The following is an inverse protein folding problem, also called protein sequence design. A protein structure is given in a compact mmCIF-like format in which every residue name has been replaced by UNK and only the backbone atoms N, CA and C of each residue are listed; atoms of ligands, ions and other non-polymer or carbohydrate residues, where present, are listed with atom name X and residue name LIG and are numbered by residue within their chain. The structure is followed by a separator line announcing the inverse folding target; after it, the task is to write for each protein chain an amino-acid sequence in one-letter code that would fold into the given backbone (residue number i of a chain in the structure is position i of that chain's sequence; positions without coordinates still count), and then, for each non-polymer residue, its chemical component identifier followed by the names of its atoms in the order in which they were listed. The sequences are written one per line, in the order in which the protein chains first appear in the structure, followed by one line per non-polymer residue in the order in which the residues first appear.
data_IF_018840435259
#
_entry.id   IF_018840435259
#
_cell.length_a   1.000
_cell.length_b   1.000
_cell.length_c   1.000
_cell.angle_alpha   90.00
_cell.angle_beta   90.00
_cell.angle_gamma   90.00
#
_symmetry.space_group_name_H-M   'P 1'
#
loop_
_entity.id
_entity.type
_entity.pdbx_description
1 polymer ?
#
# COMPACT_ATOMS: atom_id res chain seq x y z
N UNK A 1 17.32 -37.01 -14.92
CA UNK A 1 18.59 -36.48 -14.02
C UNK A 1 18.77 -35.60 -14.09
N UNK A 2 18.87 -34.37 -13.08
CA UNK A 2 19.53 -33.32 -13.54
C UNK A 2 20.84 -33.70 -12.70
N UNK A 3 22.23 -33.19 -13.12
CA UNK A 3 23.42 -33.49 -12.65
C UNK A 3 22.96 -32.52 -11.73
N UNK A 4 24.46 -33.28 -10.38
CA UNK A 4 24.76 -32.97 -8.77
C UNK A 4 24.85 -31.82 -9.48
N UNK A 5 24.52 -30.37 -8.71
CA UNK A 5 24.57 -28.61 -8.69
C UNK A 5 25.46 -28.16 -7.99
N UNK A 6 26.83 -29.04 -6.87
CA UNK A 6 27.53 -28.65 -5.97
C UNK A 6 27.84 -27.52 -6.30
N UNK A 7 27.94 -26.48 -7.21
CA UNK A 7 28.66 -25.11 -7.25
C UNK A 7 27.64 -24.43 -8.08
N UNK A 8 25.84 -24.58 -7.75
CA UNK A 8 24.98 -23.97 -8.42
C UNK A 8 24.35 -23.14 -7.03
N UNK A 9 24.56 -21.71 -7.74
CA UNK A 9 23.71 -20.97 -6.60
C UNK A 9 23.13 -20.10 -6.85
N UNK A 10 22.22 -20.04 -7.75
CA UNK A 10 20.89 -19.72 -8.97
C UNK A 10 20.61 -20.67 -9.64
N UNK A 11 19.20 -20.69 -9.80
CA UNK A 11 18.33 -22.07 -10.68
C UNK A 11 16.86 -21.16 -10.58
N UNK A 12 17.15 -21.10 -11.76
CA UNK A 12 15.04 -20.76 -12.74
C UNK A 12 15.06 -22.24 -13.13
N UNK A 13 13.67 -22.40 -12.80
CA UNK A 13 12.69 -23.36 -13.37
C UNK A 13 11.64 -22.90 -14.30
N UNK A 14 11.38 -22.74 -15.55
CA UNK A 14 10.74 -21.96 -16.57
C UNK A 14 9.90 -23.01 -17.60
N UNK A 15 9.16 -24.25 -16.91
CA UNK A 15 8.58 -25.39 -17.35
C UNK A 15 7.67 -26.32 -16.79
N UNK A 16 6.31 -26.03 -17.78
CA UNK A 16 5.01 -26.62 -17.37
C UNK A 16 5.28 -27.95 -17.83
N UNK A 17 5.12 -28.85 -16.41
CA UNK A 17 4.90 -30.34 -16.09
C UNK A 17 6.15 -31.52 -15.71
N UNK A 18 6.62 -30.20 -15.23
CA UNK A 18 8.49 -30.38 -14.20
C UNK A 18 7.76 -30.82 -12.70
N UNK A 19 7.81 -32.58 -12.55
CA UNK A 19 7.82 -32.92 -11.47
C UNK A 19 8.97 -32.41 -10.39
N UNK A 20 8.66 -32.37 -9.37
CA UNK A 20 10.49 -31.98 -8.33
C UNK A 20 10.77 -32.80 -7.73
N UNK A 21 10.15 -33.87 -8.23
CA UNK A 21 10.21 -35.54 -7.23
C UNK A 21 12.00 -35.77 -7.32
N UNK A 22 12.36 -36.02 -6.49
CA UNK A 22 14.07 -36.94 -6.50
C UNK A 22 14.76 -35.93 -6.74
N UNK A 23 14.55 -34.01 -6.55
CA UNK A 23 15.86 -33.47 -6.58
C UNK A 23 17.01 -33.88 -5.71
N UNK A 24 18.20 -33.53 -6.76
CA UNK A 24 19.68 -33.62 -6.23
C UNK A 24 19.52 -32.69 -4.84
N UNK A 25 20.15 -32.94 -3.68
CA UNK A 25 21.10 -31.37 -2.84
C UNK A 25 22.00 -30.67 -3.50
N UNK A 26 21.43 -29.37 -3.35
CA UNK A 26 22.33 -28.37 -4.10
C UNK A 26 22.18 -27.73 -2.86
N UNK A 27 23.94 -27.82 -1.89
CA UNK A 27 23.78 -27.28 -0.70
C UNK A 27 24.51 -25.63 -1.03
N UNK A 28 24.51 -25.46 -2.17
CA UNK A 28 25.09 -23.52 -2.55
C UNK A 28 24.25 -23.12 -2.94
N UNK A 29 22.89 -23.55 -3.72
CA UNK A 29 22.01 -22.58 -4.05
C UNK A 29 21.47 -21.93 -3.05
N UNK A 30 21.51 -20.62 -2.98
CA UNK A 30 21.17 -19.36 -2.66
C UNK A 30 19.89 -18.70 -2.87
N UNK A 31 19.62 -19.07 -4.52
CA UNK A 31 17.99 -18.61 -4.85
C UNK A 31 17.28 -19.74 -6.13
N UNK A 32 16.34 -19.40 -5.87
CA UNK A 32 15.30 -20.55 -6.64
C UNK A 32 14.09 -19.81 -6.81
N UNK A 33 13.84 -19.45 -8.47
CA UNK A 33 12.87 -19.37 -9.02
C UNK A 33 12.18 -20.55 -9.55
N UNK A 34 10.73 -20.59 -8.94
CA UNK A 34 10.09 -21.77 -9.66
C UNK A 34 8.75 -20.94 -10.20
N UNK A 35 8.72 -21.30 -12.02
CA UNK A 35 7.86 -20.66 -12.79
C UNK A 35 6.92 -21.64 -13.20
N UNK A 36 5.70 -21.33 -13.88
CA UNK A 36 4.64 -22.03 -14.19
C UNK A 36 5.02 -23.84 -14.05
N UNK A 37 5.24 -23.92 -12.80
CA UNK A 37 5.45 -25.55 -12.51
C UNK A 37 4.26 -25.89 -11.48
N UNK A 38 3.87 -27.18 -11.79
CA UNK A 38 3.04 -28.00 -10.48
C UNK A 38 3.59 -28.42 -9.50
N UNK A 39 3.36 -27.76 -8.30
CA UNK A 39 3.66 -28.51 -7.47
C UNK A 39 2.63 -28.70 -6.07
N UNK A 40 2.56 -29.38 -5.66
CA UNK A 40 2.18 -30.18 -4.51
C UNK A 40 2.24 -29.83 -3.19
N UNK A 41 2.09 -29.21 -1.78
CA UNK A 41 2.65 -28.73 -0.48
C UNK A 41 3.57 -29.52 -0.19
N UNK A 42 3.50 -31.18 -0.66
CA UNK A 42 4.82 -31.61 0.20
C UNK A 42 5.99 -31.57 -0.91
N UNK A 43 6.05 -30.88 -1.75
CA UNK A 43 7.16 -30.70 -2.36
C UNK A 43 7.78 -29.41 -1.80
N UNK A 44 6.94 -28.18 -1.53
CA UNK A 44 7.46 -27.19 -0.58
C UNK A 44 8.09 -27.60 0.53
N UNK A 45 7.68 -28.32 1.27
CA UNK A 45 8.00 -29.26 2.79
C UNK A 45 9.62 -29.30 2.46
N UNK A 46 10.10 -30.01 1.18
CA UNK A 46 11.23 -30.71 1.18
C UNK A 46 11.89 -29.68 0.31
N UNK A 47 11.84 -28.30 0.03
CA UNK A 47 13.00 -27.19 -0.01
C UNK A 47 14.22 -27.29 1.01
N UNK A 48 13.77 -27.23 1.72
CA UNK A 48 15.37 -26.85 3.06
C UNK A 48 15.47 -28.30 3.23
N UNK A 49 15.05 -29.05 2.63
CA UNK A 49 16.49 -30.58 2.52
C UNK A 49 17.06 -30.49 1.31
N UNK A 50 16.60 -29.63 0.13
CA UNK A 50 17.33 -29.46 -1.44
C UNK A 50 17.95 -28.51 -1.44
N UNK A 51 17.65 -27.38 -1.03
CA UNK A 51 18.57 -26.34 -0.39
C UNK A 51 18.50 -25.79 0.93
N UNK A 52 19.22 -26.12 1.38
CA UNK A 52 19.76 -25.46 2.81
C UNK A 52 19.68 -24.46 3.06
N UNK A 53 20.32 -23.86 2.46
CA UNK A 53 21.11 -22.55 1.97
C UNK A 53 20.09 -21.54 1.24
N UNK A 54 18.69 -21.66 0.78
CA UNK A 54 18.31 -20.50 0.28
C UNK A 54 18.11 -19.71 1.05
N UNK A 55 18.63 -18.63 0.54
CA UNK A 55 18.08 -17.27 0.62
C UNK A 55 17.16 -16.18 -0.25
N UNK A 56 16.38 -16.78 -1.00
CA UNK A 56 15.36 -16.25 -2.30
C UNK A 56 15.11 -17.15 -2.69
N UNK A 57 13.64 -17.34 -2.17
CA UNK A 57 12.39 -18.07 -3.11
C UNK A 57 11.81 -16.86 -4.02
N UNK A 58 11.46 -17.46 -5.85
CA UNK A 58 10.59 -17.01 -6.23
C UNK A 58 9.85 -17.91 -6.96
N UNK A 59 7.99 -17.72 -6.57
CA UNK A 59 7.07 -18.84 -6.80
C UNK A 59 6.38 -17.94 -8.46
N UNK A 60 5.72 -18.42 -8.90
CA UNK A 60 5.86 -17.15 -9.78
C UNK A 60 4.55 -18.76 -11.23
N UNK A 61 3.18 -17.97 -11.22
CA UNK A 61 2.23 -19.03 -11.63
C UNK A 61 2.49 -20.31 -11.01
N UNK A 62 2.48 -21.24 -9.63
CA UNK A 62 2.43 -22.08 -9.20
C UNK A 62 1.29 -22.71 -9.19
N UNK A 63 0.80 -23.94 -10.03
CA UNK A 63 -0.34 -24.88 -9.72
C UNK A 63 -0.36 -25.66 -8.84
N UNK A 64 -1.61 -26.50 -8.05
CA UNK A 64 -1.32 -27.53 -8.00
C UNK A 64 -1.33 -27.96 -6.24
N UNK A 65 -1.15 -26.40 -5.79
CA UNK A 65 -0.76 -25.95 -4.17
C UNK A 65 -2.67 -25.55 -3.56
N UNK A 66 -2.77 -26.54 -2.67
CA UNK A 66 -3.82 -26.28 -1.38
C UNK A 66 -3.89 -26.08 0.05
N UNK A 67 -2.87 -26.58 0.81
CA UNK A 67 -2.69 -25.62 1.59
C UNK A 67 -0.77 -25.43 1.88
N UNK A 68 -0.48 -24.34 1.53
CA UNK A 68 1.04 -24.26 1.27
C UNK A 68 1.83 -23.74 2.48
N UNK A 69 2.39 -24.76 3.06
CA UNK A 69 3.95 -24.64 4.05
C UNK A 69 4.84 -24.16 3.69
N UNK A 70 5.67 -23.27 4.08
CA UNK A 70 6.70 -22.76 3.84
C UNK A 70 7.46 -22.69 4.84
N UNK A 71 8.33 -23.30 5.49
CA UNK A 71 9.18 -23.56 6.71
C UNK A 71 10.79 -23.36 5.92
N UNK A 72 11.31 -22.21 5.96
CA UNK A 72 12.87 -22.49 5.27
C UNK A 72 13.40 -20.97 6.43
N UNK A 73 14.29 -21.61 7.46
CA UNK A 73 14.58 -20.63 8.00
C UNK A 73 15.44 -19.52 7.80
N UNK A 74 16.42 -20.13 6.79
CA UNK A 74 17.70 -19.01 5.83
C UNK A 74 17.29 -17.95 5.24
N UNK A 75 15.75 -18.32 4.54
CA UNK A 75 14.69 -16.96 3.80
C UNK A 75 14.73 -16.11 4.09
N UNK A 76 15.73 -15.19 3.02
CA UNK A 76 15.38 -13.51 3.62
C UNK A 76 14.94 -12.55 2.32
N UNK A 77 14.03 -13.41 1.41
CA UNK A 77 13.49 -12.80 0.53
C UNK A 77 12.31 -13.85 -0.28
N UNK A 78 11.35 -13.72 -0.30
CA UNK A 78 10.13 -14.39 -1.03
C UNK A 78 9.52 -13.88 -2.02
N UNK A 79 9.38 -14.30 -2.75
CA UNK A 79 8.71 -13.68 -3.72
C UNK A 79 6.81 -14.56 -4.14
N UNK A 80 6.18 -14.38 -3.54
CA UNK A 80 4.69 -15.20 -4.73
C UNK A 80 3.89 -14.49 -5.16
N UNK A 81 3.70 -15.14 -6.72
CA UNK A 81 2.61 -14.42 -7.64
C UNK A 81 1.73 -15.73 -8.22
N UNK A 82 0.63 -15.46 -7.92
CA UNK A 82 -0.25 -16.07 -8.29
C UNK A 82 -1.66 -15.52 -9.23
N UNK A 83 -1.87 -15.64 -10.60
CA UNK A 83 -2.99 -15.02 -11.34
C UNK A 83 -4.15 -15.60 -11.57
N UNK A 84 -3.66 -17.57 -11.66
CA UNK A 84 -4.69 -18.76 -11.66
C UNK A 84 -5.36 -19.41 -10.99
N UNK A 85 -4.97 -19.76 -10.26
CA UNK A 85 -5.73 -20.63 -8.64
C UNK A 85 -6.18 -19.74 -7.64
N UNK A 86 -7.55 -19.83 -7.05
CA UNK A 86 -7.71 -19.40 -5.89
C UNK A 86 -6.81 -20.16 -4.72
N UNK A 87 -5.99 -19.31 -4.02
CA UNK A 87 -4.92 -19.94 -3.22
C UNK A 87 -6.06 -19.89 -1.46
N UNK A 88 -6.49 -20.73 -1.29
CA UNK A 88 -7.15 -20.98 0.38
C UNK A 88 -5.97 -20.45 1.90
N UNK A 89 -5.13 -20.58 1.36
CA UNK A 89 -4.13 -20.54 2.52
C UNK A 89 -2.79 -20.06 2.45
N UNK A 90 -1.95 -19.63 3.04
CA UNK A 90 -0.61 -19.67 3.03
C UNK A 90 -0.30 -19.40 4.97
N UNK A 91 0.82 -20.29 4.60
CA UNK A 91 1.74 -20.41 5.54
C UNK A 91 3.37 -20.43 5.64
N UNK A 92 4.00 -19.08 6.33
CA UNK A 92 5.02 -18.70 6.26
C UNK A 92 5.65 -18.89 7.82
N UNK A 93 6.37 -19.67 7.63
CA UNK A 93 7.33 -19.80 8.66
C UNK A 93 8.69 -19.70 8.38
N UNK A 94 9.51 -18.26 8.76
CA UNK A 94 10.77 -17.56 7.94
C UNK A 94 11.23 -16.82 8.87
N UNK A 95 11.96 -17.06 10.28
CA UNK A 95 12.01 -16.18 11.07
C UNK A 95 13.39 -15.02 10.76
N UNK A 96 14.11 -16.03 9.61
CA UNK A 96 14.72 -14.50 8.93
C UNK A 96 14.39 -13.67 7.60
N UNK A 97 13.37 -14.03 7.25
CA UNK A 97 12.73 -12.97 6.08
C UNK A 97 12.59 -11.59 6.35
N UNK A 98 12.96 -10.81 5.28
CA UNK A 98 13.21 -9.53 5.30
C UNK A 98 12.01 -9.02 4.54
N UNK A 99 11.97 -9.19 3.81
CA UNK A 99 10.71 -8.70 2.37
C UNK A 99 10.45 -9.90 2.30
N UNK A 100 9.10 -9.76 1.80
CA UNK A 100 7.72 -10.29 1.67
C UNK A 100 7.14 -9.73 0.65
N UNK A 101 7.00 -10.16 -1.17
CA UNK A 101 5.86 -10.51 -1.55
C UNK A 101 4.90 -10.85 -2.42
N UNK A 102 3.59 -10.82 -2.12
CA UNK A 102 2.39 -11.52 -2.01
C UNK A 102 1.65 -10.68 -3.46
N UNK A 103 1.40 -11.28 -4.39
CA UNK A 103 0.27 -10.91 -5.68
C UNK A 103 -0.37 -11.85 -5.64
N UNK A 104 -2.02 -11.82 -5.67
CA UNK A 104 -2.63 -13.14 -5.76
C UNK A 104 -4.44 -13.17 -6.08
N UNK A 105 -4.91 -13.30 -6.88
CA UNK A 105 -6.60 -13.04 -6.83
C UNK A 105 -7.17 -12.89 -6.05
N UNK A 106 -7.53 -13.94 -5.39
CA UNK A 106 -8.60 -13.88 -3.92
C UNK A 106 -6.77 -14.22 -2.86
N UNK A 107 -7.41 -13.22 -1.92
CA UNK A 107 -6.17 -12.92 -1.00
C UNK A 107 -6.51 -14.14 -0.02
N UNK A 108 -5.41 -14.76 0.32
CA UNK A 108 -5.56 -16.39 1.37
C UNK A 108 -5.49 -15.97 2.79
N UNK A 109 -5.90 -16.94 3.15
CA UNK A 109 -5.89 -16.90 4.84
C UNK A 109 -4.01 -16.52 4.65
N UNK A 110 -3.60 -15.94 4.89
CA UNK A 110 -1.98 -15.80 5.20
C UNK A 110 -2.12 -15.82 6.53
N UNK A 111 -1.01 -16.43 7.39
CA UNK A 111 -0.23 -16.63 8.44
C UNK A 111 1.11 -16.44 8.03
N UNK A 112 1.57 -15.57 8.96
CA UNK A 112 3.49 -15.25 8.64
C UNK A 112 3.87 -15.35 9.94
N UNK A 113 4.61 -16.11 10.45
CA UNK A 113 5.65 -15.70 11.30
C UNK A 113 7.40 -15.45 11.17
N UNK A 114 7.22 -14.18 10.55
CA UNK A 114 8.53 -14.06 10.00
C UNK A 114 9.05 -12.69 11.23
N UNK A 115 9.34 -12.80 12.30
CA UNK A 115 9.52 -11.65 13.17
C UNK A 115 10.62 -10.49 12.83
N UNK A 116 11.87 -10.95 11.79
CA UNK A 116 12.40 -10.17 10.93
C UNK A 116 11.92 -9.18 10.01
N UNK A 117 10.45 -9.60 9.91
CA UNK A 117 10.17 -8.88 8.09
C UNK A 117 10.11 -7.45 8.26
N UNK A 118 11.06 -6.65 7.02
CA UNK A 118 10.80 -4.95 7.90
C UNK A 118 10.15 -4.76 6.14
N UNK A 119 10.19 -5.40 5.16
CA UNK A 119 9.47 -4.73 3.69
C UNK A 119 8.02 -5.90 3.43
N UNK A 120 7.08 -5.28 3.03
CA UNK A 120 5.83 -6.25 2.78
C UNK A 120 5.28 -5.76 1.40
N UNK A 121 5.35 -5.92 0.73
CA UNK A 121 4.04 -5.64 -0.55
C UNK A 121 2.74 -7.00 -0.76
N UNK A 122 2.06 -6.38 -0.69
CA UNK A 122 0.80 -7.06 -1.08
C UNK A 122 -0.16 -6.30 -1.82
N UNK A 123 -0.62 -7.59 -2.85
CA UNK A 123 -1.40 -7.02 -4.12
C UNK A 123 -2.39 -8.23 -4.23
N UNK A 124 -3.55 -8.11 -3.71
CA UNK A 124 -4.94 -8.18 -4.02
C UNK A 124 -5.55 -7.97 -5.63
N UNK A 125 -6.03 -8.66 -6.53
CA UNK A 125 -6.64 -8.56 -7.45
C UNK A 125 -8.54 -8.33 -7.19
N UNK A 126 -9.24 -8.90 -6.20
CA UNK A 126 -10.53 -9.27 -5.53
C UNK A 126 -10.53 -8.88 -4.37
N UNK A 127 -11.65 -8.66 -3.80
CA UNK A 127 -12.25 -8.44 -2.70
C UNK A 127 -11.40 -9.14 -1.20
N UNK A 128 -10.71 -8.83 -0.35
CA UNK A 128 -10.29 -8.85 0.35
C UNK A 128 -10.94 -9.84 2.00
N UNK A 129 -11.94 -10.47 1.62
CA UNK A 129 -13.02 -10.90 2.39
C UNK A 129 -12.23 -11.80 4.33
N UNK A 130 -11.46 -12.60 3.58
CA UNK A 130 -11.08 -13.45 4.68
C UNK A 130 -8.83 -12.67 5.21
N UNK A 131 -8.95 -11.95 4.34
CA UNK A 131 -7.57 -11.73 4.91
C UNK A 131 -7.33 -11.33 6.18
N UNK A 132 -6.51 -11.98 6.81
CA UNK A 132 -5.97 -12.19 8.54
C UNK A 132 -4.75 -11.87 8.27
N UNK A 133 -3.94 -10.99 8.91
CA UNK A 133 -2.70 -10.35 9.04
C UNK A 133 -2.17 -11.11 10.51
N UNK A 134 -1.22 -11.76 10.63
CA UNK A 134 -0.51 -11.32 12.12
C UNK A 134 0.27 -10.11 12.49
N UNK A 135 0.29 -9.96 13.78
CA UNK A 135 1.35 -8.64 14.29
C UNK A 135 2.18 -8.80 13.53
N UNK A 136 2.83 -7.52 12.92
CA UNK A 136 4.45 -7.25 12.58
C UNK A 136 5.22 -6.72 13.93
N UNK A 137 6.37 -7.44 14.04
CA UNK A 137 6.90 -6.54 15.00
C UNK A 137 8.11 -5.59 14.59
N UNK A 138 8.65 -5.71 13.49
CA UNK A 138 9.34 -4.90 12.55
C UNK A 138 9.28 -4.40 11.42
N UNK A 139 8.41 -4.76 10.95
CA UNK A 139 7.71 -3.91 9.66
C UNK A 139 7.89 -2.72 9.29
N UNK A 140 8.68 -1.93 8.78
CA UNK A 140 9.24 -0.27 8.01
C UNK A 140 8.41 -0.09 6.56
N UNK A 141 8.38 -1.01 5.86
CA UNK A 141 7.67 -0.71 4.93
C UNK A 141 6.82 -1.41 4.33
N UNK A 142 5.58 -0.94 4.24
CA UNK A 142 4.49 -1.72 3.41
C UNK A 142 4.03 -0.61 2.40
N UNK A 143 3.60 -1.83 1.53
CA UNK A 143 2.50 -1.46 0.30
C UNK A 143 1.77 -2.41 0.00
N UNK A 144 1.01 -1.16 0.09
CA UNK A 144 -1.11 -1.96 -0.14
C UNK A 144 -1.68 -1.96 -1.95
N UNK A 145 -1.98 -3.08 -2.30
CA UNK A 145 -2.34 -2.80 -3.60
C UNK A 145 -3.67 -3.59 -3.57
N UNK A 146 -5.29 -2.46 -3.86
CA UNK A 146 -6.30 -3.70 -4.00
C UNK A 146 -7.45 -3.02 -5.13
N UNK A 147 -8.49 -3.83 -5.65
CA UNK A 147 -9.65 -2.71 -6.14
C UNK A 147 -10.08 -1.56 -5.51
N UNK A 148 -10.19 -2.06 -3.80
CA UNK A 148 -10.91 -0.76 -3.05
C UNK A 148 -9.40 -0.96 -1.72
N UNK A 149 -9.13 -0.12 -1.92
CA UNK A 149 -8.01 -0.17 -0.25
C UNK A 149 -8.92 0.26 1.03
N UNK A 150 -9.51 1.44 0.88
CA UNK A 150 -10.70 1.14 2.12
C UNK A 150 -10.84 -0.10 2.32
N UNK A 151 -10.80 -1.47 2.07
CA UNK A 151 -11.59 -2.90 2.31
C UNK A 151 -10.40 -3.21 3.16
N UNK A 152 -9.31 -3.41 2.01
CA UNK A 152 -7.80 -3.67 2.44
C UNK A 152 -7.45 -3.55 3.69
N UNK A 153 -7.56 -2.15 4.46
CA UNK A 153 -6.76 -1.22 5.20
C UNK A 153 -7.76 -2.02 6.76
N UNK A 154 -9.34 -2.11 6.55
CA UNK A 154 -10.29 -2.59 7.70
C UNK A 154 -9.79 -4.03 7.97
N UNK A 155 -8.99 -4.32 7.49
CA UNK A 155 -8.82 -6.26 7.70
C UNK A 155 -6.52 -5.82 8.72
N UNK A 156 -6.39 -4.84 7.97
CA UNK A 156 -4.61 -5.07 8.66
C UNK A 156 -4.53 -4.38 10.00
N UNK A 157 -3.82 -5.04 10.94
CA UNK A 157 -3.47 -4.74 11.97
C UNK A 157 -3.01 -3.82 12.19
N UNK A 158 -3.28 -3.24 14.08
CA UNK A 158 -2.26 -1.98 13.95
C UNK A 158 -1.16 -1.81 14.23
N UNK A 159 -0.24 -1.35 13.16
CA UNK A 159 1.48 -1.70 13.19
C UNK A 159 1.88 -0.34 13.29
N UNK A 160 2.01 0.01 14.64
CA UNK A 160 2.98 1.19 14.91
C UNK A 160 4.50 1.08 14.14
N UNK A 161 4.96 0.23 13.44
CA UNK A 161 6.84 0.23 13.44
C UNK A 161 6.50 0.17 11.24
N UNK A 162 5.43 0.63 10.96
CA UNK A 162 5.39 0.99 10.02
C UNK A 162 6.07 3.06 9.47
N UNK A 163 6.76 2.75 8.84
CA UNK A 163 7.86 4.28 8.52
C UNK A 163 7.05 5.17 7.17
N UNK A 164 6.82 4.00 6.30
CA UNK A 164 7.11 4.20 4.90
C UNK A 164 5.63 3.47 4.01
N UNK A 165 4.70 3.91 4.11
CA UNK A 165 3.13 3.51 3.69
C UNK A 165 2.91 3.76 2.04
N UNK A 166 2.78 3.13 1.36
CA UNK A 166 2.04 3.10 -0.15
C UNK A 166 0.70 2.53 -0.37
N UNK A 167 0.10 3.25 -0.96
CA UNK A 167 -1.40 2.70 -1.07
C UNK A 167 -1.93 2.94 -2.65
N UNK A 168 -1.93 1.68 -3.46
CA UNK A 168 -2.57 1.68 -4.43
C UNK A 168 -4.10 0.86 -4.59
N UNK A 169 -5.21 1.51 -5.24
CA UNK A 169 -6.11 1.14 -5.48
C UNK A 169 -6.40 1.12 -6.92
N UNK A 170 -6.50 0.22 -7.74
CA UNK A 170 -7.14 -0.01 -9.13
C UNK A 170 -8.37 0.24 -9.46
N UNK A 171 -9.47 0.77 -8.16
CA UNK A 171 -10.99 1.19 -8.60
C UNK A 171 -11.09 2.26 -10.01
N UNK A 172 -11.69 1.87 -10.51
CA UNK A 172 -12.64 3.00 -11.69
C UNK A 172 -13.90 3.10 -10.87
N UNK A 173 -14.54 4.26 -10.95
CA UNK A 173 -15.30 4.73 -10.38
C UNK A 173 -16.77 3.52 -11.41
N UNK A 174 -17.37 3.29 -11.07
CA UNK A 174 -18.78 2.68 -11.04
C UNK A 174 -19.57 2.87 -10.12
N UNK A 175 -20.70 3.17 -10.18
CA UNK A 175 -21.97 3.88 -9.84
C UNK A 175 -22.43 3.10 -8.71
N UNK A 176 -22.23 1.68 -8.19
CA UNK A 176 -23.10 0.78 -7.57
C UNK A 176 -22.85 0.22 -6.66
N UNK A 177 -20.95 0.49 -5.79
CA UNK A 177 -21.23 -0.02 -4.90
C UNK A 177 -21.05 0.97 -3.51
N UNK A 178 -21.65 0.78 -2.64
CA UNK A 178 -21.36 1.43 -1.29
C UNK A 178 -20.20 0.97 -0.15
N UNK A 179 -18.60 1.78 -0.66
CA UNK A 179 -17.77 1.34 -0.66
C UNK A 179 -17.67 1.72 0.71
N UNK A 180 -16.52 0.75 1.44
CA UNK A 180 -15.89 1.31 2.84
C UNK A 180 -14.88 2.36 2.74
N UNK A 181 -14.69 3.28 3.56
CA UNK A 181 -14.40 4.24 3.80
C UNK A 181 -12.65 4.62 4.22
N UNK A 182 -12.31 4.88 2.77
CA UNK A 182 -10.98 5.26 2.61
C UNK A 182 -10.54 6.67 3.44
N UNK A 183 -9.89 6.80 4.46
CA UNK A 183 -9.98 8.32 5.00
C UNK A 183 -8.37 8.35 5.71
N UNK A 184 -7.79 9.59 5.39
CA UNK A 184 -6.33 9.66 6.38
C UNK A 184 -6.42 8.73 8.02
N UNK A 185 -7.64 9.05 8.40
CA UNK A 185 -7.89 8.96 10.10
C UNK A 185 -7.53 7.86 10.04
N UNK A 186 -8.17 7.01 9.04
CA UNK A 186 -8.23 4.95 9.49
C UNK A 186 -6.86 4.65 8.96
N UNK A 187 -5.69 5.35 7.97
CA UNK A 187 -4.61 5.12 7.86
C UNK A 187 -4.00 5.46 9.04
N UNK A 188 -4.20 6.35 9.66
CA UNK A 188 -2.94 7.23 10.76
C UNK A 188 -3.41 6.27 12.20
N UNK A 189 -4.67 5.78 12.38
CA UNK A 189 -4.90 5.13 13.27
C UNK A 189 -5.02 3.27 13.18
N UNK A 190 -4.25 2.93 12.50
CA UNK A 190 -3.18 1.44 11.72
C UNK A 190 -2.02 1.81 12.00
N UNK A 191 -1.58 2.61 11.59
CA UNK A 191 0.04 3.12 11.24
C UNK A 191 0.18 4.49 11.85
N UNK A 192 0.07 4.69 13.04
CA UNK A 192 0.35 5.83 13.43
C UNK A 192 2.05 6.73 13.40
N UNK A 193 3.18 5.89 13.13
CA UNK A 193 4.45 6.21 12.70
C UNK A 193 4.91 6.42 11.50
N UNK A 194 3.62 6.53 10.62
CA UNK A 194 3.52 6.81 9.39
C UNK A 194 4.61 8.28 8.98
N UNK A 195 5.85 8.22 8.23
CA UNK A 195 6.54 9.59 8.24
C UNK A 195 5.99 9.94 6.17
N UNK A 196 5.88 8.96 5.64
CA UNK A 196 6.23 8.92 4.34
C UNK A 196 4.94 8.14 3.52
N UNK A 197 4.14 8.96 2.75
CA UNK A 197 2.95 8.21 2.75
C UNK A 197 3.09 8.15 1.26
N UNK A 198 2.24 7.18 0.10
CA UNK A 198 2.54 7.42 -1.39
C UNK A 198 1.01 7.20 -1.16
N UNK A 199 0.19 7.59 -2.44
CA UNK A 199 -1.55 7.75 -2.73
C UNK A 199 -1.34 7.31 -4.41
N UNK A 200 -2.28 6.41 -4.78
CA UNK A 200 -2.01 6.28 -6.18
C UNK A 200 -2.84 7.30 -6.55
N UNK A 201 -3.96 7.30 -8.09
CA UNK A 201 -5.14 7.77 -8.21
C UNK A 201 -6.15 7.30 -7.95
N UNK A 202 -6.03 6.29 -8.38
CA UNK A 202 -7.42 5.00 -7.52
C UNK A 202 -7.80 5.90 -5.77
N UNK A 203 -6.79 5.44 -5.22
CA UNK A 203 -6.45 5.48 -3.61
C UNK A 203 -7.14 7.00 -3.24
N UNK A 204 -6.41 8.23 -4.27
CA UNK A 204 -6.89 9.24 -4.03
C UNK A 204 -8.46 9.90 -4.43
N UNK A 205 -8.75 8.78 -5.12
CA UNK A 205 -10.17 9.37 -6.03
C UNK A 205 -11.44 8.79 -4.61
N UNK A 206 -10.58 7.54 -4.16
CA UNK A 206 -11.41 6.89 -3.50
C UNK A 206 -11.86 7.99 -1.90
N UNK A 207 -10.06 8.78 -1.42
CA UNK A 207 -10.55 9.31 -0.40
C UNK A 207 -11.25 10.73 -1.08
N UNK A 208 -11.23 11.31 -2.24
CA UNK A 208 -11.83 12.32 -2.98
C UNK A 208 -13.77 11.97 -2.04
N UNK A 209 -13.85 10.92 -2.67
CA UNK A 209 -15.26 10.51 -3.31
C UNK A 209 -16.18 10.61 -1.53
N UNK A 210 -14.97 9.84 -0.46
CA UNK A 210 -15.31 9.86 0.53
C UNK A 210 -15.39 11.41 1.59
N UNK A 211 -14.82 11.97 0.79
CA UNK A 211 -14.74 13.85 1.50
C UNK A 211 -15.93 14.15 1.07
N UNK A 212 -16.47 14.40 -0.36
CA UNK A 212 -17.50 14.44 -1.13
C UNK A 212 -18.62 14.12 -0.15
N UNK A 213 -18.88 12.67 0.05
CA UNK A 213 -20.07 12.09 0.92
C UNK A 213 -20.13 12.85 2.41
N UNK A 214 -19.14 13.08 2.84
CA UNK A 214 -19.23 13.83 3.93
C UNK A 214 -19.50 15.32 4.53
N UNK A 215 -19.97 15.49 3.12
CA UNK A 215 -20.79 16.88 3.31
C UNK A 215 -19.58 18.31 3.25
N UNK A 216 -18.54 18.04 2.03
CA UNK A 216 -18.19 19.21 1.94
C UNK A 216 -18.69 19.30 0.76
N UNK A 217 -19.87 19.69 0.06
CA UNK A 217 -20.76 20.58 -0.51
C UNK A 217 -20.36 21.82 -0.63
N UNK A 218 -19.51 23.11 -0.94
CA UNK A 218 -19.61 24.21 -0.84
C UNK A 218 -21.28 24.83 -0.84
N UNK A 219 -21.65 25.02 0.24
CA UNK A 219 -22.84 26.17 0.59
C UNK A 219 -22.30 26.94 -0.09
N UNK A 220 -22.31 28.00 -1.41
CA UNK A 220 -22.52 29.32 -1.81
C UNK A 220 -23.82 30.04 -0.79
N UNK A 221 -23.27 30.68 0.37
CA UNK A 221 -24.17 31.81 1.13
C UNK A 221 -25.15 31.15 1.37
N UNK A 222 -25.37 30.80 2.72
CA UNK A 222 -26.60 30.26 3.65
C UNK A 222 -26.81 28.57 3.66
N UNK A 223 -26.37 28.21 4.29
CA UNK A 223 -27.20 26.99 5.50
C UNK A 223 -25.93 26.46 6.51
N UNK A 224 -26.32 26.68 7.33
CA UNK A 224 -25.28 25.42 8.49
C UNK A 224 -25.26 23.91 8.10
N UNK A 225 -23.77 23.63 8.56
CA UNK A 225 -23.86 22.46 8.17
C UNK A 225 -24.37 21.65 9.67
N UNK A 226 -25.17 20.65 8.73
CA UNK A 226 -25.65 19.35 10.05
C UNK A 226 -24.12 18.58 10.60
N UNK A 227 -24.27 18.18 11.65
CA UNK A 227 -23.63 18.09 12.55
C UNK A 227 -22.72 16.53 12.25
N UNK A 228 -21.72 16.50 11.35
CA UNK A 228 -20.53 14.99 12.03
C UNK A 228 -19.45 15.96 11.90
N UNK A 229 -18.54 15.97 13.16
CA UNK A 229 -17.25 17.26 13.02
C UNK A 229 -16.41 16.12 12.50
N UNK A 230 -15.72 16.58 11.48
CA UNK A 230 -14.35 16.30 10.75
C UNK A 230 -14.00 17.99 10.22
N UNK A 231 -14.39 19.07 10.98
CA UNK A 231 -13.88 20.23 10.26
C UNK A 231 -12.48 20.60 10.80
N UNK A 232 -11.42 21.14 9.33
CA UNK A 232 -11.09 21.71 9.50
C UNK A 232 -10.37 22.33 10.45
N UNK A 233 -9.51 22.39 11.51
CA UNK A 233 -8.73 23.14 12.53
C UNK A 233 -8.91 24.55 12.24
N UNK A 234 -7.83 24.60 10.96
CA UNK A 234 -7.61 26.31 10.84
C UNK A 234 -8.69 27.16 9.92
N UNK A 235 -9.87 26.42 10.15
CA UNK A 235 -10.90 27.44 9.25
C UNK A 235 -12.18 27.82 11.01
N UNK A 236 -11.68 27.97 11.98
CA UNK A 236 -12.43 28.07 13.34
C UNK A 236 -11.25 29.02 14.07
N UNK A 237 -10.80 30.17 13.57
CA UNK A 237 -9.62 30.97 14.49
C UNK A 237 -10.59 31.92 15.26
N UNK A 238 -12.01 31.84 15.36
CA UNK A 238 -13.16 32.85 15.76
C UNK A 238 -13.62 32.55 16.53
N UNK A 239 -14.01 30.85 17.49
CA UNK A 239 -15.00 30.43 18.06
C UNK A 239 -14.05 29.75 19.34
N UNK A 240 -13.82 30.10 20.63
CA UNK A 240 -13.51 29.51 21.70
C UNK A 240 -13.87 28.19 22.05
N UNK A 241 -14.64 27.33 21.78
CA UNK A 241 -15.05 26.17 21.72
C UNK A 241 -14.30 24.54 21.71
N UNK A 242 -12.83 25.01 21.56
CA UNK A 242 -12.09 23.88 21.87
C UNK A 242 -11.41 23.33 23.24
N UNK A 243 -11.97 24.00 24.24
CA UNK A 243 -12.01 23.33 25.79
C UNK A 243 -13.65 22.33 26.32
N UNK A 244 -14.36 22.32 25.85
CA UNK A 244 -15.28 21.58 26.36
C UNK A 244 -15.43 19.93 25.74
N UNK A 245 -15.04 19.68 24.64
CA UNK A 245 -15.12 18.81 24.24
C UNK A 245 -14.31 17.92 23.92
N UNK A 246 -13.61 17.82 24.84
CA UNK A 246 -12.31 16.89 25.48
C UNK A 246 -12.58 16.04 26.01
N UNK A 247 -13.96 15.97 26.77
CA UNK A 247 -14.17 14.83 28.10
C UNK A 247 -14.89 13.23 27.11
N UNK A 248 -15.53 13.45 25.46
CA UNK A 248 -16.72 12.90 25.12
C UNK A 248 -16.40 11.40 24.26
N UNK A 249 -14.79 11.61 23.57
CA UNK A 249 -14.35 10.78 22.47
C UNK A 249 -13.14 10.10 22.29
N UNK A 250 -13.33 8.96 21.93
CA UNK A 250 -12.74 7.68 21.81
C UNK A 250 -11.61 7.74 22.32
N UNK A 251 -11.26 6.71 23.23
CA UNK A 251 -9.39 6.81 23.48
C UNK A 251 -8.60 6.73 22.17
N UNK A 252 -8.92 6.65 21.35
CA UNK A 252 -7.92 6.30 20.33
C UNK A 252 -7.48 7.76 19.37
N UNK A 253 -8.42 8.85 20.04
CA UNK A 253 -8.20 10.13 18.89
C UNK A 253 -7.26 10.70 18.99
N UNK A 254 -6.38 10.18 20.13
CA UNK A 254 -5.35 11.31 20.34
C UNK A 254 -4.11 10.34 19.16
N UNK A 255 -4.23 9.76 19.15
CA UNK A 255 -3.06 8.47 18.43
C UNK A 255 -2.88 8.81 17.07
N UNK A 256 -4.51 9.54 16.52
CA UNK A 256 -4.83 9.97 14.83
C UNK A 256 -3.84 11.56 14.98
N UNK A 257 -4.19 12.12 15.57
CA UNK A 257 -3.73 13.33 15.66
C UNK A 257 -2.21 13.38 15.94
N UNK A 258 -1.70 12.68 16.32
CA UNK A 258 -0.09 11.71 16.49
C UNK A 258 0.51 11.83 15.25
N UNK A 259 -0.40 10.53 14.74
CA UNK A 259 0.40 10.36 13.63
C UNK A 259 -0.13 11.21 12.22
N UNK A 260 -1.11 11.97 12.36
CA UNK A 260 -0.98 13.29 10.76
C UNK A 260 0.43 14.11 11.39
N UNK A 261 0.83 14.10 12.51
CA UNK A 261 2.00 15.00 12.85
C UNK A 261 3.07 14.53 12.83
N UNK A 262 3.24 13.14 12.87
CA UNK A 262 4.31 12.58 12.55
C UNK A 262 5.06 12.52 11.08
N UNK A 263 3.73 12.74 9.93
CA UNK A 263 3.61 13.14 9.07
C UNK A 263 4.92 13.91 7.95
N UNK A 264 6.19 13.47 7.42
CA UNK A 264 6.84 14.45 6.76
C UNK A 264 6.89 14.43 5.21
N UNK A 265 6.47 13.31 4.63
CA UNK A 265 6.54 13.31 3.35
C UNK A 265 5.13 12.43 2.69
N UNK A 266 4.32 13.39 1.70
CA UNK A 266 3.85 12.82 1.06
C UNK A 266 3.93 12.77 -0.43
N UNK A 267 3.21 11.70 -0.93
CA UNK A 267 3.32 11.41 -2.45
C UNK A 267 2.16 11.12 -3.04
N UNK A 268 1.48 11.98 -4.32
CA UNK A 268 -0.13 11.81 -4.86
C UNK A 268 -0.07 11.88 -6.23
N UNK A 269 -1.05 10.69 -6.62
CA UNK A 269 -0.85 10.69 -8.25
C UNK A 269 -2.46 11.60 -8.66
N UNK A 270 -2.57 12.59 -9.09
CA UNK A 270 -3.68 12.85 -9.25
C UNK A 270 -4.43 13.07 -10.75
N UNK A 271 -5.72 12.48 -10.97
CA UNK A 271 -6.26 12.77 -12.42
C UNK A 271 -7.01 14.27 -12.75
N UNK A 272 -6.95 15.23 -11.77
CA UNK A 272 -7.80 16.17 -12.34
C UNK A 272 -9.02 16.99 -12.88
N UNK A 273 -10.12 15.49 -12.35
CA UNK A 273 -11.41 15.94 -13.18
C UNK A 273 -11.81 16.98 -13.20
N UNK A 274 -11.85 17.05 -11.56
CA UNK A 274 -12.61 18.28 -11.33
C UNK A 274 -11.26 18.85 -10.60
N UNK A 275 -10.62 20.23 -11.28
CA UNK A 275 -9.22 20.78 -10.17
C UNK A 275 -9.83 21.57 -9.10
N UNK A 276 -10.82 22.19 -8.80
CA UNK A 276 -11.21 22.45 -7.76
C UNK A 276 -11.72 21.48 -6.59
N UNK A 277 -12.50 20.49 -6.97
CA UNK A 277 -12.13 19.66 -5.83
C UNK A 277 -11.40 18.91 -5.32
N UNK A 278 -10.12 18.87 -6.42
CA UNK A 278 -8.61 17.72 -6.46
C UNK A 278 -7.93 18.81 -5.16
N UNK A 279 -8.25 20.47 -5.48
CA UNK A 279 -7.59 20.67 -4.72
C UNK A 279 -8.05 21.13 -3.41
N UNK A 280 -9.52 21.04 -2.91
CA UNK A 280 -10.15 21.05 -1.77
C UNK A 280 -9.55 19.69 -1.24
N UNK A 281 -9.29 18.73 -1.63
CA UNK A 281 -8.98 17.66 -1.14
C UNK A 281 -7.30 17.22 -1.08
N UNK A 282 -6.56 18.14 -1.73
CA UNK A 282 -5.41 18.53 -1.36
C UNK A 282 -5.14 19.22 -0.06
N UNK A 283 -6.08 20.31 0.14
CA UNK A 283 -6.17 21.03 1.39
C UNK A 283 -6.81 20.64 2.62
N UNK A 284 -7.35 19.63 2.52
CA UNK A 284 -7.67 19.18 3.66
C UNK A 284 -6.79 17.75 4.08
N UNK A 285 -6.15 17.50 3.18
CA UNK A 285 -4.81 16.69 3.88
C UNK A 285 -3.90 17.50 4.23
N UNK A 286 -3.47 18.85 3.32
CA UNK A 286 -2.26 18.97 3.77
C UNK A 286 -2.18 20.06 4.79
N UNK A 287 -3.76 20.62 5.60
CA UNK A 287 -3.71 21.62 6.58
C UNK A 287 -4.21 20.32 7.35
N UNK A 288 -4.75 19.00 7.41
CA UNK A 288 -4.63 17.87 8.71
C UNK A 288 -3.44 17.41 8.82
N UNK A 289 -1.86 17.72 8.11
CA UNK A 289 -0.70 16.95 8.20
C UNK A 289 -0.19 18.13 8.64
N UNK A 290 0.27 18.79 9.52
CA UNK A 290 1.06 20.16 10.26
C UNK A 290 2.07 19.57 10.26
N UNK A 291 2.79 18.11 10.36
CA UNK A 291 3.99 17.82 10.09
C UNK A 291 5.02 17.67 8.76
N UNK A 292 4.17 17.94 7.81
CA UNK A 292 4.66 17.99 6.31
C UNK A 292 5.76 18.88 5.96
N UNK A 293 6.68 18.96 5.64
CA UNK A 293 8.00 18.96 4.79
C UNK A 293 8.09 19.23 3.41
N UNK A 294 7.52 18.24 2.97
CA UNK A 294 7.87 17.69 1.38
C UNK A 294 6.34 17.07 0.75
N UNK A 295 5.77 17.87 -0.55
CA UNK A 295 4.46 17.20 -0.80
C UNK A 295 5.54 16.79 -2.47
N UNK A 296 5.10 16.07 -3.20
CA UNK A 296 5.23 15.13 -4.53
C UNK A 296 3.90 14.94 -4.93
N UNK A 297 3.21 16.15 -5.64
CA UNK A 297 2.11 15.91 -6.65
C UNK A 297 2.53 15.27 -8.19
N UNK A 298 2.16 14.12 -8.55
CA UNK A 298 2.17 13.67 -9.78
C UNK A 298 0.68 14.33 -10.30
N UNK A 299 0.80 14.56 -11.68
CA UNK A 299 -0.73 15.18 -12.50
C UNK A 299 -0.54 14.65 -13.66
N UNK A 300 -1.69 13.73 -13.95
CA UNK A 300 -1.85 12.89 -15.18
C UNK A 300 -1.56 13.91 -16.49
N UNK A 301 -0.56 13.29 -17.54
CA UNK A 301 -0.63 13.82 -18.84
C UNK A 301 -1.79 14.11 -19.43
N UNK A 302 -2.61 14.08 -18.71
CA UNK A 302 -3.70 14.35 -19.80
C UNK A 302 -4.54 15.75 -19.64
N UNK A 303 -3.93 16.51 -18.29
CA UNK A 303 -4.43 17.89 -18.24
C UNK A 303 -3.49 18.71 -19.05
N UNK A 304 -4.16 19.78 -19.23
CA UNK A 304 -3.51 21.15 -19.96
C UNK A 304 -2.96 22.05 -19.55
N UNK A 305 -1.61 22.43 -19.77
CA UNK A 305 -0.66 22.82 -19.18
C UNK A 305 -1.66 24.51 -18.54
N UNK A 306 -2.09 24.90 -18.87
CA UNK A 306 -3.12 26.66 -18.09
C UNK A 306 -3.76 25.81 -17.27
N UNK A 307 -4.32 24.82 -17.15
CA UNK A 307 -4.69 24.11 -15.84
C UNK A 307 -3.98 23.87 -14.88
N UNK A 308 -3.22 23.07 -15.28
CA UNK A 308 -1.67 22.38 -14.84
C UNK A 308 -1.01 23.84 -14.05
N UNK A 309 -0.93 25.11 -14.43
CA UNK A 309 -0.33 25.95 -13.92
C UNK A 309 -0.98 26.63 -12.81
N UNK A 310 -2.02 27.16 -13.25
CA UNK A 310 -3.57 27.34 -12.20
C UNK A 310 -3.19 26.46 -11.00
N UNK A 311 -3.48 25.23 -11.33
CA UNK A 311 -3.49 24.54 -9.96
C UNK A 311 -2.29 24.52 -8.90
N UNK A 312 -0.96 24.46 -9.79
CA UNK A 312 0.45 24.55 -9.52
C UNK A 312 0.54 25.84 -8.24
N UNK A 313 0.20 27.03 -9.07
CA UNK A 313 0.23 28.50 -8.58
C UNK A 313 -0.91 28.55 -6.75
N UNK A 314 -2.03 27.89 -7.11
CA UNK A 314 -2.81 28.46 -6.10
C UNK A 314 -2.61 27.26 -4.87
N UNK A 315 -1.69 25.99 -5.45
CA UNK A 315 -1.33 25.68 -4.07
C UNK A 315 0.18 25.87 -3.45
N UNK A 316 0.97 26.61 -4.62
CA UNK A 316 2.29 27.00 -3.75
C UNK A 316 1.89 28.45 -3.05
N UNK A 317 1.12 29.00 -3.54
CA UNK A 317 0.50 30.70 -2.89
C UNK A 317 -0.01 30.35 -1.58
N UNK A 318 -0.65 28.85 -1.11
CA UNK A 318 -2.00 28.15 -0.05
C UNK A 318 -0.62 27.91 0.90
N UNK A 319 0.38 27.10 0.29
CA UNK A 319 1.67 26.87 1.58
C UNK A 319 2.58 26.69 0.98
N UNK A 320 3.27 27.93 1.30
CA UNK A 320 4.51 28.78 0.86
C UNK A 320 5.60 28.18 1.39
N UNK A 321 5.74 27.40 2.60
CA UNK A 321 6.46 26.94 3.25
C UNK A 321 6.53 25.33 2.93
N UNK A 322 6.09 24.56 2.21
CA UNK A 322 6.44 23.13 1.82
C UNK A 322 7.65 23.13 0.67
N UNK A 323 7.92 22.34 0.61
CA UNK A 323 8.93 21.81 -0.46
C UNK A 323 8.02 20.66 -1.55
N UNK A 324 7.74 21.62 -2.75
CA UNK A 324 6.78 20.86 -3.20
C UNK A 324 7.91 20.23 -4.66
N UNK A 325 7.67 19.54 -4.98
CA UNK A 325 7.77 18.38 -6.18
C UNK A 325 6.80 17.91 -7.04
N UNK A 326 7.06 18.33 -8.56
CA UNK A 326 5.99 18.40 -9.55
C UNK A 326 6.41 17.12 -10.15
N UNK A 327 5.67 16.39 -10.38
CA UNK A 327 5.80 15.28 -11.69
C UNK A 327 4.58 15.23 -12.42
N UNK A 328 4.73 14.53 -13.96
CA UNK A 328 4.08 14.31 -14.96
C UNK A 328 3.56 12.65 -14.69
N UNK A 329 2.47 12.02 -15.13
CA UNK A 329 2.07 10.38 -14.69
C UNK A 329 1.29 10.21 -16.35
N UNK A 330 1.89 9.14 -16.73
CA UNK A 330 0.95 8.08 -17.68
C UNK A 330 0.56 6.95 -17.33
N UNK A 331 -0.55 7.05 -18.37
CA UNK A 331 -1.10 5.26 -17.88
C UNK A 331 -0.25 3.82 -17.33
N UNK A 332 1.15 4.01 -17.91
CA UNK A 332 2.09 3.14 -18.33
C UNK A 332 2.82 3.00 -16.51
N UNK A 333 2.60 3.78 -15.84
CA UNK A 333 3.17 3.89 -14.75
C UNK A 333 4.55 4.68 -14.92
N UNK A 334 4.80 5.49 -16.10
CA UNK A 334 5.81 5.98 -16.76
C UNK A 334 5.63 7.37 -15.65
N UNK A 335 6.99 8.13 -14.89
CA UNK A 335 6.26 9.37 -14.24
C UNK A 335 7.83 10.18 -14.84
N UNK A 336 7.84 11.20 -15.02
CA UNK A 336 8.28 12.61 -15.04
C UNK A 336 8.58 13.43 -14.41
N UNK A 337 9.67 13.64 -13.77
CA UNK A 337 9.59 15.34 -12.68
C UNK A 337 10.04 16.01 -13.22
N UNK A 338 8.93 17.01 -13.09
CA UNK A 338 9.55 18.63 -13.96
C UNK A 338 10.49 18.60 -12.90
N UNK A 339 11.09 19.34 -13.55
CA UNK A 339 12.37 20.10 -12.67
C UNK A 339 12.20 21.60 -12.81
N UNK A 340 12.59 21.99 -11.55
CA UNK A 340 12.82 23.84 -11.20
C UNK A 340 13.39 24.08 -12.03
N UNK A 341 13.00 24.55 -13.48
CA UNK A 341 13.57 24.88 -14.82
C UNK A 341 12.91 24.73 -16.26
N UNK A 342 12.29 24.22 -16.29
CA UNK A 342 11.82 23.62 -17.12
C UNK A 342 9.93 24.34 -17.22
N UNK A 343 10.02 25.44 -18.20
CA UNK A 343 9.23 25.65 -18.42
C UNK A 343 8.14 24.93 -19.75
N UNK A 344 7.34 24.25 -19.69
CA UNK A 344 6.55 23.82 -20.79
C UNK A 344 6.34 24.52 -22.15
#
# INVERSE_FOLDING_TARGET
MMPAGHNLVNLKLDLRGLSLENLNPMPMLTSLTLKHLYLKDENLNQLNKWFPNLEVLKLLHVQGLEDPKIHLPTLKTCFWQDYYDELPSLTLITPNLITLTVECLDPPTIYIEAPMLSHFHFNAFTHADTFMVPKFENLKTLWLQAIHIGFLLSKFPFTKTVETLTLYSKYKPSREYRDPEFTLGKVFSLFPNVTSLCINSGAWFELEACLKRQGWEISDGRKEPKTTIYQCSRCLSSSGAWLESKSRWNPHGWEILDGMKSLKRICAYLMLVDPLSTFQTVACVLDQCVGLSKVSLLIHSDVTGPVLESFRCKCMDRWPELKWRWGIWTKHNKYIWITDGSSI
#
